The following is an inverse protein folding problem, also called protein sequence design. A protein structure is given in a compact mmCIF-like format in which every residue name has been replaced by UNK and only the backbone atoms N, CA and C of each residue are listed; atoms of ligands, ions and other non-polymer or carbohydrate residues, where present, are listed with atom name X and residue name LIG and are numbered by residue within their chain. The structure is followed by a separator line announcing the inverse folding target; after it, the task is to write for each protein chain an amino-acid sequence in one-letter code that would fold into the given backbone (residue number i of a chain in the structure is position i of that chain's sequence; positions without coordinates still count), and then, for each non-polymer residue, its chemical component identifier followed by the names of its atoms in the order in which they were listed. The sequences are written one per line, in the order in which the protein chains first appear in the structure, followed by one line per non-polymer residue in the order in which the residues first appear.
data_IF_028488790532
#
_entry.id   IF_028488790532
#
_cell.length_a   1.000
_cell.length_b   1.000
_cell.length_c   1.000
_cell.angle_alpha   90.00
_cell.angle_beta   90.00
_cell.angle_gamma   90.00
#
_symmetry.space_group_name_H-M   'P 1'
#
loop_
_entity.id
_entity.type
_entity.pdbx_description
1 polymer ?
#
# COMPACT_ATOMS: atom_id res chain seq x y z
N UNK A 1 -33.79 -24.34 -15.87
CA UNK A 1 -33.25 -24.44 -14.32
C UNK A 1 -31.82 -24.92 -14.13
N UNK A 2 -30.92 -23.71 -14.51
CA UNK A 2 -29.54 -24.02 -14.47
C UNK A 2 -28.33 -23.43 -14.38
N UNK A 3 -29.21 -22.48 -13.16
CA UNK A 3 -28.15 -20.96 -13.14
C UNK A 3 -27.91 -21.03 -11.73
N UNK A 4 -27.94 -21.81 -10.48
CA UNK A 4 -27.46 -22.01 -9.44
C UNK A 4 -25.82 -22.55 -9.00
N UNK A 5 -25.48 -23.52 -9.98
CA UNK A 5 -24.53 -24.31 -9.98
C UNK A 5 -22.71 -23.24 -9.81
N UNK A 6 -23.61 -22.36 -10.88
CA UNK A 6 -21.73 -21.27 -11.10
C UNK A 6 -21.86 -20.59 -9.94
N UNK A 7 -22.24 -20.10 -9.63
CA UNK A 7 -22.70 -19.22 -8.21
C UNK A 7 -22.11 -19.51 -7.16
N UNK A 8 -22.14 -20.80 -7.22
CA UNK A 8 -21.04 -21.58 -5.42
C UNK A 8 -19.85 -22.24 -6.51
N UNK A 9 -19.58 -21.98 -7.57
CA UNK A 9 -18.21 -22.43 -7.75
C UNK A 9 -16.64 -21.19 -7.58
N UNK A 10 -17.87 -19.99 -7.54
CA UNK A 10 -17.04 -18.37 -7.18
C UNK A 10 -16.71 -17.77 -6.10
N UNK A 11 -17.34 -18.81 -5.16
CA UNK A 11 -17.03 -17.89 -4.01
C UNK A 11 -15.52 -18.58 -3.04
N UNK A 12 -15.88 -20.11 -3.31
CA UNK A 12 -14.46 -20.99 -2.99
C UNK A 12 -12.81 -20.72 -3.95
N UNK A 13 -12.87 -19.97 -4.35
CA UNK A 13 -11.70 -19.15 -4.99
C UNK A 13 -11.43 -18.13 -4.79
N UNK A 14 -12.04 -17.09 -4.36
CA UNK A 14 -11.51 -16.00 -3.47
C UNK A 14 -10.98 -15.93 -2.24
N UNK A 15 -11.48 -17.33 -0.89
CA UNK A 15 -11.09 -17.49 -0.01
C UNK A 15 -9.65 -18.25 0.05
N UNK A 16 -8.97 -18.94 -1.16
CA UNK A 16 -7.95 -19.45 -1.18
C UNK A 16 -7.26 -18.25 -1.85
N UNK A 17 -7.35 -17.34 -2.15
CA UNK A 17 -6.69 -15.73 -2.55
C UNK A 17 -5.98 -15.20 -1.63
N UNK A 18 -6.98 -15.06 -0.38
CA UNK A 18 -6.51 -14.35 0.70
C UNK A 18 -5.88 -15.69 1.82
N UNK A 19 -5.99 -16.57 1.65
CA UNK A 19 -4.91 -17.60 2.80
C UNK A 19 -3.59 -17.87 2.28
N UNK A 20 -3.58 -17.51 0.75
CA UNK A 20 -2.44 -17.96 0.15
C UNK A 20 -1.08 -16.42 0.00
N UNK A 21 -2.07 -15.18 0.60
CA UNK A 21 -1.64 -13.77 1.22
C UNK A 21 -0.67 -13.55 2.81
N UNK A 22 -1.24 -14.85 3.37
CA UNK A 22 -0.75 -14.52 5.05
C UNK A 22 -0.01 -15.54 5.52
N UNK A 23 0.22 -16.75 4.45
CA UNK A 23 1.76 -17.57 5.03
C UNK A 23 2.70 -17.25 4.76
N UNK A 24 3.11 -16.35 3.50
CA UNK A 24 4.71 -16.09 3.37
C UNK A 24 5.49 -15.45 4.13
N UNK A 25 4.86 -15.15 5.61
CA UNK A 25 5.20 -14.09 6.19
C UNK A 25 5.52 -15.32 7.51
N UNK A 26 5.33 -16.53 7.29
CA UNK A 26 5.75 -16.91 8.70
C UNK A 26 6.68 -17.93 9.06
N UNK A 27 7.11 -18.80 8.03
CA UNK A 27 7.75 -19.76 8.33
C UNK A 27 9.35 -19.67 7.76
N UNK A 28 10.20 -18.76 7.82
CA UNK A 28 11.27 -18.70 7.72
C UNK A 28 12.01 -19.09 9.12
N UNK A 29 12.64 -20.00 9.14
CA UNK A 29 13.84 -20.28 10.50
C UNK A 29 14.71 -19.73 10.41
N UNK A 30 14.69 -19.79 11.80
CA UNK A 30 15.63 -18.59 12.62
C UNK A 30 17.19 -19.48 12.13
N UNK A 31 18.14 -19.10 11.44
CA UNK A 31 19.17 -19.83 10.88
C UNK A 31 19.65 -20.18 12.07
N UNK A 32 19.90 -21.16 12.39
CA UNK A 32 20.99 -21.59 13.39
C UNK A 32 21.87 -21.34 13.59
N UNK A 33 22.30 -20.88 15.43
CA UNK A 33 23.78 -20.12 14.76
C UNK A 33 25.45 -21.22 14.32
N UNK A 34 26.01 -21.02 13.94
CA UNK A 34 27.35 -21.32 13.92
C UNK A 34 27.77 -21.22 15.56
N UNK A 35 27.52 -22.29 16.46
CA UNK A 35 28.20 -22.65 17.62
C UNK A 35 29.62 -22.30 17.36
N UNK A 36 30.65 -21.47 17.75
CA UNK A 36 32.04 -21.18 17.36
C UNK A 36 32.47 -21.55 18.85
N UNK A 37 33.51 -22.83 19.06
CA UNK A 37 33.46 -23.38 20.40
C UNK A 37 34.63 -22.63 20.60
N UNK A 38 35.32 -21.83 20.04
CA UNK A 38 35.99 -20.48 20.87
C UNK A 38 35.46 -19.97 22.05
N UNK A 39 33.90 -19.33 22.45
CA UNK A 39 33.86 -18.20 22.74
C UNK A 39 33.01 -18.33 24.27
N UNK A 40 33.26 -20.24 24.40
CA UNK A 40 32.48 -20.99 25.69
C UNK A 40 33.78 -20.62 26.99
N UNK A 41 34.91 -20.30 26.63
CA UNK A 41 36.06 -20.11 27.66
C UNK A 41 36.10 -18.95 28.52
N UNK A 42 35.38 -17.74 27.57
CA UNK A 42 35.53 -16.44 28.63
C UNK A 42 34.27 -16.17 29.37
N UNK A 43 33.52 -16.95 29.76
CA UNK A 43 32.46 -16.34 30.51
C UNK A 43 32.23 -16.85 31.81
N UNK A 44 33.20 -17.65 32.03
CA UNK A 44 32.96 -18.80 33.33
C UNK A 44 33.76 -17.96 34.34
N UNK A 45 34.60 -16.92 34.34
CA UNK A 45 35.34 -16.51 35.18
C UNK A 45 34.87 -15.42 36.03
N UNK A 46 33.42 -15.42 35.57
CA UNK A 46 33.07 -13.80 36.84
C UNK A 46 31.79 -13.85 37.54
N UNK A 47 31.98 -15.24 37.75
CA UNK A 47 30.58 -15.77 39.11
C UNK A 47 31.09 -15.71 40.45
N UNK A 48 32.40 -15.94 40.61
CA UNK A 48 33.12 -16.11 41.83
C UNK A 48 33.35 -14.67 42.52
N UNK A 49 32.22 -14.17 43.67
CA UNK A 49 32.48 -13.54 44.44
C UNK A 49 31.05 -12.19 44.86
N UNK A 50 30.55 -12.17 45.59
CA UNK A 50 29.33 -11.77 46.13
C UNK A 50 28.27 -12.14 47.26
N UNK A 51 28.73 -12.80 47.95
CA UNK A 51 27.76 -13.46 48.99
C UNK A 51 27.62 -11.82 50.03
N UNK A 52 26.21 -11.85 50.54
CA UNK A 52 25.83 -10.80 51.90
C UNK A 52 24.64 -9.96 51.28
N UNK A 53 23.62 -9.75 51.97
CA UNK A 53 23.23 -9.95 53.51
C UNK A 53 21.41 -9.98 52.63
N UNK A 54 21.01 -10.94 54.12
CA UNK A 54 19.51 -10.76 53.88
C UNK A 54 18.64 -9.65 54.72
N UNK A 55 17.79 -9.54 54.51
CA UNK A 55 16.76 -9.49 55.16
C UNK A 55 14.87 -9.38 55.21
N UNK A 56 14.15 -10.09 55.96
CA UNK A 56 13.06 -10.30 55.31
C UNK A 56 11.70 -9.41 55.87
N UNK A 57 10.55 -8.89 54.88
CA UNK A 57 9.53 -8.58 55.84
C UNK A 57 8.15 -9.43 55.19
N UNK A 58 8.12 -10.70 55.87
CA UNK A 58 6.84 -11.06 55.59
C UNK A 58 5.11 -9.88 56.04
N UNK A 59 4.25 -9.91 54.93
CA UNK A 59 3.07 -9.39 55.38
C UNK A 59 2.17 -9.77 54.21
N UNK A 60 0.99 -10.82 54.35
CA UNK A 60 -0.06 -11.42 54.01
C UNK A 60 -0.64 -10.17 52.79
N UNK A 61 -1.01 -11.27 51.85
CA UNK A 61 -2.64 -10.97 51.02
C UNK A 61 -3.79 -11.43 51.84
N UNK A 62 -4.96 -11.38 51.30
CA UNK A 62 -5.18 -10.98 50.53
C UNK A 62 -6.62 -9.41 49.79
N UNK A 63 -7.44 -9.36 49.28
CA UNK A 63 -7.85 -10.79 47.75
C UNK A 63 -8.22 -9.76 46.48
N UNK A 64 -8.39 -10.55 45.83
CA UNK A 64 -8.58 -10.55 44.36
C UNK A 64 -9.76 -8.93 44.33
N UNK A 65 -9.36 -7.74 43.66
CA UNK A 65 -10.62 -7.51 42.94
C UNK A 65 -10.45 -7.50 41.60
N UNK A 66 -11.66 -8.05 41.27
CA UNK A 66 -12.62 -8.65 40.18
C UNK A 66 -12.39 -7.24 39.12
N UNK A 67 -11.73 -7.85 37.78
CA UNK A 67 -12.00 -6.81 36.86
C UNK A 67 -13.37 -6.65 36.73
N UNK A 68 -13.95 -5.31 37.53
CA UNK A 68 -14.96 -4.37 36.57
C UNK A 68 -15.01 -3.94 35.36
N UNK A 69 -16.20 -4.59 34.30
CA UNK A 69 -16.27 -4.27 32.60
C UNK A 69 -16.18 -2.78 32.96
N UNK A 70 -15.39 -1.77 32.47
CA UNK A 70 -15.29 -0.71 31.87
C UNK A 70 -16.18 -0.38 30.87
N UNK A 71 -17.57 -0.39 30.92
CA UNK A 71 -18.53 -0.11 29.83
C UNK A 71 -17.98 1.25 29.35
N UNK A 72 -17.21 1.62 28.56
CA UNK A 72 -16.90 3.40 28.62
C UNK A 72 -18.15 3.14 27.20
N UNK A 73 -19.11 3.51 27.59
CA UNK A 73 -20.29 3.78 26.76
C UNK A 73 -19.88 5.17 26.26
N UNK A 74 -20.13 5.59 25.13
CA UNK A 74 -20.18 7.19 24.65
C UNK A 74 -20.94 7.77 25.07
N UNK A 75 -21.15 9.18 25.77
CA UNK A 75 -21.87 10.08 26.14
C UNK A 75 -22.45 9.52 24.92
N UNK A 76 -24.31 9.60 25.57
CA UNK A 76 -25.30 9.64 24.09
C UNK A 76 -25.15 11.40 23.98
N UNK A 77 -24.51 11.29 22.27
CA UNK A 77 -24.96 12.11 21.85
C UNK A 77 -26.40 12.91 21.44
N UNK A 78 -26.76 13.81 22.14
CA UNK A 78 -28.24 13.82 21.98
C UNK A 78 -28.15 14.72 20.74
N UNK A 79 -29.15 13.43 19.72
CA UNK A 79 -29.30 13.78 18.64
C UNK A 79 -30.74 14.92 18.22
N UNK A 80 -30.25 15.95 18.42
CA UNK A 80 -30.78 17.47 18.02
C UNK A 80 -31.33 16.75 16.41
N UNK A 81 -32.18 16.19 16.28
CA UNK A 81 -32.84 15.80 15.11
C UNK A 81 -33.64 17.39 14.91
N UNK A 82 -32.93 18.34 14.13
CA UNK A 82 -33.17 19.39 13.43
C UNK A 82 -32.27 19.39 11.87
N UNK A 83 -32.75 17.20 11.41
CA UNK A 83 -32.84 17.62 9.77
C UNK A 83 -33.32 18.57 9.51
N UNK A 84 -33.26 19.88 9.16
CA UNK A 84 -34.15 20.53 8.21
C UNK A 84 -34.13 20.18 7.03
N UNK A 85 -35.38 19.70 6.82
CA UNK A 85 -35.77 19.29 5.90
C UNK A 85 -36.03 19.97 4.75
N UNK A 86 -34.19 20.01 4.16
CA UNK A 86 -34.27 20.37 2.90
C UNK A 86 -34.98 20.10 2.02
N UNK A 87 -36.21 21.10 1.62
CA UNK A 87 -36.76 20.19 0.48
C UNK A 87 -35.91 19.94 -0.60
N UNK A 88 -35.81 18.39 -0.88
CA UNK A 88 -35.40 17.70 -2.15
C UNK A 88 -36.12 18.32 -3.25
N UNK A 89 -36.17 19.66 -3.58
CA UNK A 89 -36.39 20.11 -4.52
C UNK A 89 -36.29 19.73 -5.69
N UNK A 90 -37.16 19.43 -7.10
CA UNK A 90 -36.26 19.01 -8.15
C UNK A 90 -35.25 18.01 -8.34
N UNK A 91 -36.21 16.54 -8.80
CA UNK A 91 -34.99 15.92 -9.77
C UNK A 91 -34.53 16.92 -10.41
N UNK A 92 -33.42 16.54 -10.25
CA UNK A 92 -32.27 17.82 -10.54
C UNK A 92 -32.59 17.26 -12.29
N UNK A 93 -33.46 18.03 -13.57
CA UNK A 93 -33.40 17.38 -14.63
C UNK A 93 -32.17 17.28 -15.49
N UNK A 94 -31.48 16.18 -15.97
CA UNK A 94 -30.11 16.24 -16.42
C UNK A 94 -30.29 16.62 -17.81
N UNK A 95 -29.68 17.60 -17.72
CA UNK A 95 -29.96 18.16 -19.43
C UNK A 95 -29.12 17.28 -20.04
N UNK A 96 -29.78 16.85 -21.32
CA UNK A 96 -29.57 15.84 -22.47
C UNK A 96 -28.07 15.75 -22.70
N UNK A 97 -27.10 14.52 -22.46
CA UNK A 97 -25.67 14.75 -22.84
C UNK A 97 -26.03 14.65 -24.11
N UNK A 98 -25.20 15.55 -24.84
CA UNK A 98 -25.10 15.76 -26.06
C UNK A 98 -23.46 14.40 -26.36
N UNK A 99 -23.95 13.76 -27.90
CA UNK A 99 -22.94 12.37 -27.84
C UNK A 99 -21.77 12.76 -28.00
N UNK A 100 -20.44 12.50 -27.17
CA UNK A 100 -19.23 12.77 -27.35
C UNK A 100 -18.89 12.76 -28.57
N UNK A 101 -17.98 13.45 -29.01
CA UNK A 101 -17.20 13.26 -30.65
C UNK A 101 -16.05 12.10 -30.62
N UNK A 102 -16.57 11.48 -31.70
CA UNK A 102 -15.75 10.20 -32.35
C UNK A 102 -14.08 10.49 -31.51
N UNK A 103 -13.27 9.81 -30.75
CA UNK A 103 -12.13 9.83 -30.41
C UNK A 103 -11.34 9.16 -31.31
N UNK A 104 -11.03 9.97 -32.01
CA UNK A 104 -10.14 9.78 -33.62
C UNK A 104 -8.45 9.07 -33.14
N UNK A 105 -7.88 8.04 -34.05
CA UNK A 105 -6.06 7.78 -33.83
C UNK A 105 -5.92 9.13 -33.99
N UNK A 106 -6.08 10.01 -34.47
CA UNK A 106 -5.43 11.31 -34.31
C UNK A 106 -5.41 12.18 -32.73
N UNK A 107 -6.68 12.19 -32.60
CA UNK A 107 -7.21 12.81 -31.00
C UNK A 107 -6.14 11.83 -30.21
N UNK A 108 -5.83 10.48 -30.24
CA UNK A 108 -5.74 9.51 -28.81
C UNK A 108 -3.91 10.23 -29.29
N UNK A 109 -3.44 10.22 -30.52
CA UNK A 109 -1.97 10.28 -30.48
C UNK A 109 -2.04 11.71 -30.16
N UNK A 110 -2.44 12.34 -30.09
CA UNK A 110 -1.99 14.03 -29.72
C UNK A 110 -2.04 13.73 -27.94
N UNK A 111 -3.28 13.19 -27.09
CA UNK A 111 -2.90 13.22 -25.86
C UNK A 111 -1.84 12.09 -25.13
N UNK A 112 -2.19 11.35 -26.11
CA UNK A 112 -0.60 10.33 -25.76
C UNK A 112 0.74 10.86 -25.75
N UNK A 113 1.06 11.69 -27.09
CA UNK A 113 2.18 12.66 -27.02
C UNK A 113 2.14 13.33 -25.88
N UNK A 114 1.11 14.38 -25.82
CA UNK A 114 1.53 15.30 -24.18
C UNK A 114 1.18 14.32 -23.15
N UNK A 115 0.67 13.39 -22.80
CA UNK A 115 1.02 12.21 -21.54
C UNK A 115 2.71 11.98 -21.76
N UNK A 116 3.11 11.49 -22.68
CA UNK A 116 4.77 11.28 -22.69
C UNK A 116 5.38 12.71 -22.21
N UNK A 117 4.97 13.91 -23.06
CA UNK A 117 5.78 15.25 -22.21
C UNK A 117 5.81 15.49 -20.90
N UNK A 118 4.82 14.98 -20.71
CA UNK A 118 4.47 15.29 -19.21
C UNK A 118 5.58 14.16 -17.86
N UNK A 119 5.13 13.17 -18.43
CA UNK A 119 6.05 11.58 -18.23
C UNK A 119 7.53 11.63 -18.05
N UNK A 120 8.36 12.48 -19.12
CA UNK A 120 9.95 13.11 -19.66
C UNK A 120 9.86 13.96 -18.66
N UNK A 121 9.07 14.99 -18.44
CA UNK A 121 9.59 15.97 -16.96
C UNK A 121 9.58 15.63 -15.81
N UNK A 122 8.61 14.36 -15.76
CA UNK A 122 8.23 13.75 -14.31
C UNK A 122 9.97 13.29 -13.67
N UNK A 123 9.90 12.27 -15.00
CA UNK A 123 11.79 11.47 -14.64
C UNK A 123 12.53 12.64 -14.60
N UNK A 124 12.65 13.66 -15.21
CA UNK A 124 14.40 14.49 -15.14
C UNK A 124 14.19 15.16 -13.64
N UNK A 125 12.61 15.49 -13.43
CA UNK A 125 12.51 15.78 -11.92
C UNK A 125 12.98 14.86 -10.92
N UNK A 126 12.04 13.50 -11.08
CA UNK A 126 12.60 12.43 -9.54
C UNK A 126 14.27 12.10 -10.22
N UNK A 127 14.78 12.18 -11.19
CA UNK A 127 16.57 12.16 -11.51
C UNK A 127 17.16 12.84 -10.49
N UNK A 128 16.57 14.73 -11.01
CA UNK A 128 17.08 15.55 -9.86
C UNK A 128 17.15 15.58 -8.11
N UNK A 129 15.58 15.19 -7.90
CA UNK A 129 15.58 14.83 -7.11
C UNK A 129 16.35 13.46 -5.98
N UNK A 130 16.54 12.03 -6.72
CA UNK A 130 17.80 11.26 -6.22
C UNK A 130 19.02 11.57 -6.37
N UNK A 131 19.33 12.73 -7.07
CA UNK A 131 21.30 13.55 -7.00
C UNK A 131 21.24 13.91 -5.90
N UNK A 132 20.19 14.89 -5.77
CA UNK A 132 19.86 15.50 -4.34
C UNK A 132 20.04 14.77 -3.15
N UNK A 133 19.16 13.80 -3.40
CA UNK A 133 19.08 12.57 -1.81
C UNK A 133 20.93 12.04 -2.20
N UNK A 134 21.02 11.68 -2.78
CA UNK A 134 22.37 11.41 -2.72
C UNK A 134 23.41 12.54 -2.66
N UNK A 135 23.38 13.71 -2.99
CA UNK A 135 24.27 15.01 -2.52
C UNK A 135 24.36 15.05 -0.80
N UNK A 136 23.28 14.55 -0.54
CA UNK A 136 22.49 14.90 0.68
C UNK A 136 23.13 13.79 1.95
N UNK A 137 23.46 12.83 1.35
CA UNK A 137 23.78 11.35 2.36
C UNK A 137 22.68 10.74 3.08
N UNK A 138 21.86 11.06 1.76
CA UNK A 138 20.29 10.38 2.39
C UNK A 138 20.09 8.61 1.26
N UNK A 139 21.01 7.75 1.66
CA UNK A 139 20.85 6.42 0.34
C UNK A 139 19.70 5.97 0.26
N UNK A 140 18.76 5.97 1.75
CA UNK A 140 17.04 4.82 1.43
C UNK A 140 16.36 6.08 0.68
N UNK A 141 16.55 7.08 0.45
CA UNK A 141 15.45 8.08 -0.13
C UNK A 141 16.30 7.64 -1.38
N UNK A 142 17.49 7.87 -1.95
CA UNK A 142 17.76 7.66 -3.28
C UNK A 142 17.50 6.44 -3.69
N UNK A 143 17.73 5.29 -3.01
CA UNK A 143 16.90 4.08 -3.75
C UNK A 143 15.73 3.96 -3.85
N UNK A 144 14.83 4.65 -3.27
CA UNK A 144 13.23 4.68 -3.14
C UNK A 144 12.94 5.62 -4.47
N UNK A 145 13.99 6.67 -4.70
CA UNK A 145 13.95 7.35 -5.91
C UNK A 145 14.26 7.03 -6.94
N UNK A 146 15.26 5.82 -7.11
CA UNK A 146 15.50 4.96 -8.42
C UNK A 146 14.43 4.13 -8.65
N UNK A 147 14.20 3.58 -7.92
CA UNK A 147 13.01 2.74 -8.31
C UNK A 147 11.42 3.34 -8.43
N UNK A 148 11.32 4.65 -8.19
CA UNK A 148 10.37 5.34 -8.98
C UNK A 148 10.63 6.01 -10.28
N UNK A 149 12.16 6.50 -10.27
CA UNK A 149 12.53 6.50 -12.18
C UNK A 149 12.39 5.36 -12.57
N UNK A 150 13.47 3.93 -12.40
CA UNK A 150 12.97 2.96 -13.03
C UNK A 150 11.56 2.69 -13.46
N UNK A 151 10.25 2.58 -13.22
CA UNK A 151 8.85 2.82 -13.15
C UNK A 151 8.49 3.61 -14.15
N UNK A 152 9.05 5.02 -13.82
CA UNK A 152 8.61 5.90 -14.91
C UNK A 152 9.01 5.87 -16.14
N UNK A 153 10.36 5.91 -16.42
CA UNK A 153 11.18 5.06 -17.14
C UNK A 153 10.88 3.67 -17.88
N UNK A 154 10.02 2.89 -17.27
CA UNK A 154 9.00 1.94 -17.79
C UNK A 154 7.84 2.35 -18.67
N UNK A 155 7.20 3.07 -18.28
CA UNK A 155 6.26 3.85 -18.66
C UNK A 155 6.27 4.29 -19.62
N UNK A 156 7.40 5.60 -19.73
CA UNK A 156 7.59 6.10 -20.96
C UNK A 156 7.67 4.94 -22.42
N UNK A 157 8.52 3.94 -22.03
CA UNK A 157 8.65 2.61 -22.88
C UNK A 157 7.32 2.27 -23.28
N UNK A 158 6.40 2.73 -22.92
CA UNK A 158 4.80 2.18 -23.40
C UNK A 158 4.18 2.98 -24.21
N UNK A 159 4.84 4.29 -23.30
CA UNK A 159 3.73 5.03 -24.54
C UNK A 159 4.61 5.12 -25.81
N UNK A 160 5.46 5.89 -26.06
CA UNK A 160 6.60 5.65 -26.80
C UNK A 160 5.71 4.14 -28.24
N UNK A 161 6.09 2.86 -27.81
CA UNK A 161 4.96 2.03 -28.15
C UNK A 161 3.26 2.51 -28.30
N UNK A 162 2.62 2.86 -27.58
CA UNK A 162 1.52 3.41 -28.24
C UNK A 162 1.44 4.39 -29.10
N UNK A 163 2.59 5.53 -28.87
CA UNK A 163 2.74 6.50 -30.10
C UNK A 163 2.85 5.73 -31.32
N UNK A 164 3.58 5.10 -31.35
CA UNK A 164 4.10 4.29 -32.58
C UNK A 164 3.02 3.55 -33.33
N UNK A 165 2.37 3.08 -32.36
CA UNK A 165 0.65 2.04 -33.15
C UNK A 165 -0.35 3.27 -33.18
N UNK A 166 -0.54 3.84 -32.84
CA UNK A 166 -1.61 5.13 -33.14
C UNK A 166 -1.29 6.28 -34.18
N UNK A 167 -0.09 6.30 -34.70
CA UNK A 167 0.62 6.69 -35.49
C UNK A 167 0.33 6.16 -37.07
N UNK A 168 0.34 4.96 -37.17
CA UNK A 168 0.18 4.01 -38.12
C UNK A 168 -1.40 4.20 -38.14
N UNK A 169 -2.11 4.05 -36.95
CA UNK A 169 -3.75 3.81 -36.87
C UNK A 169 -3.87 5.02 -37.94
N UNK A 170 -3.61 6.58 -37.45
CA UNK A 170 -3.97 7.51 -37.64
C UNK A 170 -3.36 8.51 -39.56
N UNK A 171 -2.41 7.49 -39.97
CA UNK A 171 -2.01 7.25 -41.41
C UNK A 171 -3.17 6.12 -42.21
N UNK A 172 -3.95 5.13 -41.73
CA UNK A 172 -4.37 4.40 -42.61
C UNK A 172 -5.61 4.89 -42.72
N UNK A 173 -5.89 5.48 -40.90
CA UNK A 173 -7.47 6.79 -41.06
C UNK A 173 -7.92 7.71 -41.76
N UNK A 174 -6.68 8.31 -41.90
CA UNK A 174 -6.46 9.66 -42.86
C UNK A 174 -5.85 9.65 -44.28
N UNK A 175 -5.60 8.49 -45.20
CA UNK A 175 -5.96 8.32 -45.87
C UNK A 175 -6.96 8.05 -46.96
N UNK A 176 -7.76 7.78 -46.35
CA UNK A 176 -9.32 7.69 -46.40
C UNK A 176 -10.15 8.75 -47.02
#
# INVERSE_FOLDING_TARGET
MTSTLRTRLLLGAGLLLLLGLGLEWGLRPAPAAPVDPAAQAASEAARAGGEAAASAALQAAPPAATPEPLTSQPPAREQSAEEAALPTDTAAQNDPIEPELPQTPAWKLEKTAHVRELMDRQVARLEAERQAAVAAGKPEDAKRLEVAVARAQRRLGHLQEEIAKLQAQAQETGAQ
#
